data_IF_482609024126
#
_entry.id   IF_482609024126
#
_cell.length_a   1.000
_cell.length_b   1.000
_cell.length_c   1.000
_cell.angle_alpha   90.00
_cell.angle_beta   90.00
_cell.angle_gamma   90.00
#
_symmetry.space_group_name_H-M   'P 1'
#
loop_
_entity.id
_entity.type
_entity.pdbx_description
1 polymer ?
#
# COMPACT_ATOMS: atom_id res chain seq x y z
N UNK A 1 31.51 11.53 31.24
CA UNK A 1 31.49 10.03 30.51
C UNK A 1 31.35 11.02 29.01
N UNK A 2 32.38 10.82 28.20
CA UNK A 2 32.21 11.45 27.35
C UNK A 2 31.23 10.65 26.30
N UNK A 3 30.85 11.47 25.09
CA UNK A 3 29.81 10.79 24.29
C UNK A 3 30.27 9.47 22.99
N UNK A 4 31.80 9.46 23.34
CA UNK A 4 32.70 8.08 23.30
C UNK A 4 31.98 7.11 23.68
N UNK A 5 32.63 7.36 24.81
CA UNK A 5 32.12 6.10 26.04
C UNK A 5 30.73 5.87 25.80
N UNK A 6 29.99 6.52 26.09
CA UNK A 6 28.52 6.34 25.49
C UNK A 6 28.23 5.14 24.18
N UNK A 7 28.39 5.88 23.59
CA UNK A 7 28.74 5.14 21.97
C UNK A 7 29.06 3.69 22.05
N UNK A 8 30.20 3.49 22.24
CA UNK A 8 31.00 2.22 22.30
C UNK A 8 30.80 1.50 23.33
N UNK A 9 29.01 1.87 24.40
CA UNK A 9 29.06 0.76 24.92
C UNK A 9 27.47 -0.09 24.53
N UNK A 10 28.51 -1.24 24.42
CA UNK A 10 27.76 -2.41 24.45
C UNK A 10 26.47 -2.83 24.92
N UNK A 11 24.91 -2.74 24.63
CA UNK A 11 23.59 -2.84 25.09
C UNK A 11 23.61 -4.87 24.56
N UNK A 12 23.41 -6.15 25.23
CA UNK A 12 23.29 -7.21 24.53
C UNK A 12 23.98 -7.81 24.06
N UNK A 13 25.48 -6.98 23.78
CA UNK A 13 26.85 -7.32 22.90
C UNK A 13 26.31 -7.12 21.50
N UNK A 14 25.24 -5.98 21.28
CA UNK A 14 25.65 -4.63 20.19
C UNK A 14 25.96 -3.57 20.36
N UNK A 15 26.86 -2.72 19.74
CA UNK A 15 27.24 -1.45 19.88
C UNK A 15 25.77 -0.73 19.83
N UNK A 16 26.12 0.48 20.78
CA UNK A 16 24.30 1.17 20.95
C UNK A 16 24.35 2.03 19.34
N UNK A 17 25.38 2.91 19.17
CA UNK A 17 25.46 3.50 17.52
C UNK A 17 24.34 3.11 16.33
N UNK A 18 24.58 1.44 15.87
CA UNK A 18 23.48 1.04 14.68
C UNK A 18 22.19 0.75 15.47
N UNK A 19 21.87 0.53 16.87
CA UNK A 19 20.50 0.42 17.49
C UNK A 19 19.85 2.23 17.23
N UNK A 20 20.94 2.88 17.77
CA UNK A 20 20.63 4.35 17.34
C UNK A 20 19.84 4.92 16.28
N UNK A 21 20.73 4.57 15.24
CA UNK A 21 20.48 4.58 13.75
C UNK A 21 19.35 3.74 13.12
N UNK A 22 19.01 2.34 13.83
CA UNK A 22 18.23 2.22 13.30
C UNK A 22 16.50 2.55 14.15
N UNK A 23 16.68 3.47 15.22
CA UNK A 23 15.57 3.76 15.65
C UNK A 23 15.28 5.04 14.94
N UNK A 24 15.74 5.96 14.54
CA UNK A 24 16.22 7.09 13.74
C UNK A 24 15.59 6.90 12.50
N UNK A 25 15.52 5.66 11.55
CA UNK A 25 15.17 5.40 10.24
C UNK A 25 13.97 4.77 10.29
N UNK A 26 13.71 4.20 11.73
CA UNK A 26 12.17 3.54 11.91
C UNK A 26 11.52 4.68 12.34
N UNK A 27 11.44 5.86 12.81
CA UNK A 27 11.11 6.66 13.33
C UNK A 27 11.28 7.88 12.00
N UNK A 28 11.68 8.11 11.17
CA UNK A 28 12.09 9.03 10.22
C UNK A 28 10.62 8.30 9.05
N UNK A 29 10.51 7.11 8.55
CA UNK A 29 9.63 6.53 8.25
C UNK A 29 8.17 6.26 8.45
N UNK A 30 7.86 7.15 9.52
CA UNK A 30 6.77 6.80 9.88
C UNK A 30 6.03 8.17 9.50
N UNK A 31 7.29 9.61 9.40
CA UNK A 31 6.74 10.88 9.51
C UNK A 31 7.08 10.76 8.00
N UNK A 32 7.73 10.32 7.37
CA UNK A 32 8.11 10.14 5.44
C UNK A 32 7.03 9.62 4.44
N UNK A 33 6.28 8.39 5.31
CA UNK A 33 5.13 7.86 4.59
C UNK A 33 4.28 8.77 3.87
N UNK A 34 3.68 9.96 4.71
CA UNK A 34 2.59 11.24 4.43
C UNK A 34 3.37 11.65 3.11
N UNK A 35 4.80 12.30 3.44
CA UNK A 35 5.13 12.92 2.25
C UNK A 35 5.50 11.85 1.38
N UNK A 36 5.85 10.91 0.95
CA UNK A 36 6.48 9.79 -0.15
C UNK A 36 5.31 8.90 -0.88
N UNK A 37 4.21 8.81 0.25
CA UNK A 37 2.75 8.82 -0.20
C UNK A 37 2.38 9.77 -1.58
N UNK A 38 2.09 11.01 -0.77
CA UNK A 38 1.69 11.82 -1.37
C UNK A 38 2.50 12.44 -3.05
N UNK A 39 3.92 12.56 -2.49
CA UNK A 39 4.46 12.15 -4.14
C UNK A 39 4.03 11.37 -4.75
N UNK A 40 4.18 10.18 -4.34
CA UNK A 40 3.92 8.98 -5.36
C UNK A 40 2.73 9.44 -6.08
N UNK A 41 1.03 10.03 -5.43
CA UNK A 41 0.21 9.60 -5.96
C UNK A 41 -0.34 11.24 -6.66
N UNK A 42 0.30 11.98 -5.96
CA UNK A 42 0.47 13.02 -6.97
C UNK A 42 0.67 13.61 -8.17
N UNK A 43 0.99 12.69 -9.13
CA UNK A 43 1.16 12.84 -10.45
C UNK A 43 -0.32 12.00 -11.24
N UNK A 44 -0.42 10.86 -10.32
CA UNK A 44 -1.78 10.12 -10.49
C UNK A 44 -2.89 11.03 -10.62
N UNK A 45 -3.42 11.41 -9.51
CA UNK A 45 -4.03 12.60 -9.08
C UNK A 45 -4.32 13.46 -10.32
N UNK A 46 -2.70 13.99 -11.14
CA UNK A 46 -2.49 15.23 -11.76
C UNK A 46 -3.51 15.08 -13.20
N UNK A 47 -3.01 13.69 -13.41
CA UNK A 47 -3.40 12.96 -15.00
C UNK A 47 -4.62 12.69 -15.01
N UNK A 48 -4.64 12.29 -13.80
CA UNK A 48 -6.97 12.16 -13.66
C UNK A 48 -7.48 13.14 -14.05
N UNK A 49 -7.32 14.00 -13.16
CA UNK A 49 -7.79 15.82 -13.21
C UNK A 49 -8.10 16.26 -14.91
N UNK A 50 -6.94 16.38 -15.63
CA UNK A 50 -6.87 16.66 -16.92
C UNK A 50 -7.55 15.51 -17.75
N UNK A 51 -7.77 14.21 -17.70
CA UNK A 51 -8.48 13.19 -18.59
C UNK A 51 -9.86 13.05 -18.75
N UNK A 52 -10.90 13.79 -17.46
CA UNK A 52 -12.25 13.14 -17.01
C UNK A 52 -12.15 11.77 -16.52
N UNK A 53 -11.23 11.21 -15.82
CA UNK A 53 -10.91 9.64 -15.85
C UNK A 53 -11.57 9.58 -14.77
N UNK A 54 -12.15 8.92 -14.12
CA UNK A 54 -12.60 8.23 -12.55
C UNK A 54 -11.99 7.31 -12.06
N UNK A 55 -11.49 6.92 -12.91
CA UNK A 55 -10.65 5.42 -12.80
C UNK A 55 -9.70 5.40 -11.99
N UNK A 56 -8.70 6.58 -12.35
CA UNK A 56 -7.30 6.81 -12.45
C UNK A 56 -7.11 7.43 -11.05
N UNK A 57 -8.16 8.18 -10.41
CA UNK A 57 -8.57 8.81 -9.01
C UNK A 57 -8.84 7.83 -8.34
N UNK A 58 -9.92 6.61 -8.32
CA UNK A 58 -10.31 5.89 -7.73
C UNK A 58 -9.23 4.85 -7.62
N UNK A 59 -8.25 4.70 -8.44
CA UNK A 59 -7.10 4.02 -8.47
C UNK A 59 -5.97 4.24 -7.16
N UNK A 60 -5.94 5.47 -7.45
CA UNK A 60 -5.09 6.60 -6.72
C UNK A 60 -5.77 6.35 -4.91
N UNK A 61 -6.80 6.64 -4.82
CA UNK A 61 -7.16 6.42 -3.65
C UNK A 61 -7.55 5.11 -2.62
N UNK A 62 -7.48 3.67 -3.65
CA UNK A 62 -7.25 2.72 -3.34
C UNK A 62 -5.70 2.03 -2.81
N UNK A 63 -4.87 3.19 -3.52
CA UNK A 63 -3.56 2.76 -3.39
C UNK A 63 -3.16 3.53 -2.06
N UNK A 64 -3.56 4.59 -1.72
CA UNK A 64 -3.12 5.65 -0.66
C UNK A 64 -2.82 4.38 0.36
N UNK A 65 -3.81 4.06 1.01
CA UNK A 65 -3.42 3.12 2.31
C UNK A 65 -2.14 1.71 2.48
N UNK A 66 -2.31 0.70 1.18
CA UNK A 66 -1.15 0.22 0.77
C UNK A 66 0.06 0.60 0.77
N UNK A 67 0.28 1.67 0.45
CA UNK A 67 1.41 2.78 -0.15
C UNK A 67 1.99 2.50 1.07
N UNK A 68 1.13 3.94 2.25
CA UNK A 68 1.88 4.77 3.37
C UNK A 68 1.97 3.37 4.31
N UNK A 69 1.45 2.16 3.98
CA UNK A 69 2.07 0.86 4.93
C UNK A 69 3.15 0.54 4.33
N UNK A 70 3.44 0.20 3.22
CA UNK A 70 4.80 -0.51 2.41
C UNK A 70 5.88 0.80 2.81
N UNK A 71 5.92 1.51 2.52
CA UNK A 71 6.95 2.78 2.83
C UNK A 71 7.19 3.08 4.70
N UNK A 72 6.10 2.05 5.26
CA UNK A 72 6.45 2.54 7.03
C UNK A 72 7.46 1.04 6.92
N UNK A 73 6.95 0.16 6.20
CA UNK A 73 7.68 -1.51 6.42
C UNK A 73 9.15 -1.41 5.94
N UNK A 74 9.29 -0.72 4.79
CA UNK A 74 10.02 -0.31 3.87
C UNK A 74 11.28 0.38 4.44
N UNK A 75 10.90 0.92 5.62
CA UNK A 75 11.61 1.81 6.52
C UNK A 75 12.39 0.99 7.66
N UNK A 76 11.29 -0.05 8.15
CA UNK A 76 11.91 -1.04 8.96
C UNK A 76 13.04 -2.15 8.61
N UNK A 77 12.47 -2.06 7.27
CA UNK A 77 13.61 -3.09 6.72
C UNK A 77 15.17 -2.76 6.58
N UNK A 78 15.11 -1.29 6.56
CA UNK A 78 16.41 -0.87 6.41
C UNK A 78 16.89 -1.06 7.65
N UNK A 79 16.09 -0.34 8.36
CA UNK A 79 16.84 -0.31 9.89
C UNK A 79 16.63 -1.75 10.24
N UNK A 80 16.81 -2.71 10.20
CA UNK A 80 16.52 -3.84 10.53
C UNK A 80 18.30 -3.94 10.22
N UNK A 81 18.74 -3.81 8.92
CA UNK A 81 19.92 -4.08 8.27
C UNK A 81 20.78 -3.38 8.85
N UNK A 82 20.46 -2.23 9.59
CA UNK A 82 21.60 -1.18 10.36
C UNK A 82 22.16 -2.04 11.39
N UNK A 83 21.19 -3.13 12.30
CA UNK A 83 21.11 -3.86 13.34
C UNK A 83 22.42 -5.38 13.27
N UNK A 84 22.31 -5.46 11.65
CA UNK A 84 23.55 -6.43 11.66
C UNK A 84 23.39 -8.06 12.27
N UNK A 85 22.20 -8.51 12.55
CA UNK A 85 22.05 -9.45 12.94
C UNK A 85 21.90 -10.84 12.20
N UNK A 86 22.58 -11.45 12.01
CA UNK A 86 22.97 -12.76 10.97
C UNK A 86 22.37 -13.78 11.28
N UNK A 87 21.79 -13.76 12.54
CA UNK A 87 20.70 -15.07 12.95
C UNK A 87 19.13 -14.58 12.50
N UNK A 88 18.98 -13.47 12.89
CA UNK A 88 17.25 -12.90 12.56
C UNK A 88 17.34 -12.81 11.10
N UNK A 89 18.51 -11.96 10.02
CA UNK A 89 18.13 -11.90 9.00
C UNK A 89 17.06 -12.42 8.32
N UNK A 90 17.23 -13.91 7.90
CA UNK A 90 16.48 -14.49 6.93
C UNK A 90 14.91 -14.68 7.76
N UNK A 91 14.69 -14.59 9.30
CA UNK A 91 13.42 -14.69 9.41
C UNK A 91 12.89 -13.04 9.22
N UNK A 92 14.03 -11.94 8.97
CA UNK A 92 13.36 -10.92 8.56
C UNK A 92 12.36 -10.81 7.26
N UNK A 93 14.05 -11.08 6.37
CA UNK A 93 13.37 -11.19 4.79
C UNK A 93 12.13 -12.19 4.26
N UNK A 94 12.12 -13.29 5.22
CA UNK A 94 10.45 -13.60 5.58
C UNK A 94 9.47 -13.16 5.24
N UNK A 95 9.51 -12.57 6.80
CA UNK A 95 8.66 -11.35 7.00
C UNK A 95 8.18 -10.41 6.41
N UNK A 96 9.55 -9.68 5.83
CA UNK A 96 9.02 -8.71 4.42
C UNK A 96 8.51 -9.11 3.24
N UNK A 97 8.57 -10.78 2.75
CA UNK A 97 8.58 -11.31 1.89
C UNK A 97 6.90 -11.48 2.15
N UNK A 98 6.54 -12.22 2.92
CA UNK A 98 5.00 -12.25 3.29
C UNK A 98 4.28 -10.80 3.40
N UNK A 99 4.69 -9.51 3.64
CA UNK A 99 4.34 -8.44 4.00
C UNK A 99 4.04 -8.00 2.56
N UNK A 100 5.01 -8.45 1.47
CA UNK A 100 4.76 -7.83 0.27
C UNK A 100 3.61 -8.49 -0.64
N UNK A 101 3.52 -9.97 -0.49
CA UNK A 101 2.29 -10.24 -0.72
C UNK A 101 0.99 -10.16 -0.14
N UNK A 102 1.14 -9.50 1.12
CA UNK A 102 -0.44 -9.00 1.83
C UNK A 102 -0.29 -8.06 1.14
N UNK A 103 0.47 -6.97 0.74
CA UNK A 103 0.17 -5.68 0.21
C UNK A 103 -0.28 -5.83 -0.85
N UNK A 104 0.37 -6.80 -1.85
CA UNK A 104 -0.43 -7.39 -3.44
C UNK A 104 -1.84 -7.74 -3.17
N UNK A 105 -2.19 -8.71 -1.94
CA UNK A 105 -3.23 -9.77 -2.14
C UNK A 105 -4.75 -7.98 -1.13
N UNK A 106 -4.10 -7.11 -0.47
CA UNK A 106 -5.00 -6.05 0.19
C UNK A 106 -5.09 -4.94 -1.03
N UNK A 107 -4.57 -4.68 -1.63
CA UNK A 107 -4.58 -3.68 -3.19
C UNK A 107 -5.55 -4.53 -4.11
N UNK A 108 -5.39 -6.32 -4.80
CA UNK A 108 -6.49 -7.06 -5.19
C UNK A 108 -7.93 -6.80 -4.70
N UNK A 109 -7.69 -7.05 -3.28
CA UNK A 109 -9.35 -6.97 -2.40
C UNK A 109 -9.75 -5.58 -3.17
N UNK A 110 -9.22 -4.27 -2.43
CA UNK A 110 -9.93 -3.43 -2.60
C UNK A 110 -10.11 -2.99 -4.29
N UNK A 111 -9.52 -3.50 -4.90
CA UNK A 111 -10.26 -3.36 -6.43
C UNK A 111 -11.45 -4.38 -6.50
N UNK A 112 -11.35 -5.45 -6.29
CA UNK A 112 -12.41 -6.24 -6.51
C UNK A 112 -14.30 -5.67 -5.92
N UNK A 113 -13.70 -5.08 -3.99
CA UNK A 113 -14.73 -4.26 -3.84
C UNK A 113 -15.37 -3.04 -4.24
N UNK A 114 -14.55 -2.12 -5.05
CA UNK A 114 -14.61 -1.49 -6.26
C UNK A 114 -15.27 -1.75 -7.27
N UNK A 115 -15.58 -3.08 -7.94
CA UNK A 115 -15.27 -3.99 -8.81
C UNK A 115 -17.03 -4.55 -8.98
N UNK A 116 -17.44 -4.72 -7.55
CA UNK A 116 -18.74 -5.07 -7.04
C UNK A 116 -19.60 -4.16 -7.17
N UNK A 117 -19.51 -2.85 -7.43
CA UNK A 117 -20.68 -1.75 -7.66
C UNK A 117 -20.68 -1.82 -8.69
N UNK A 118 -19.68 -1.75 -9.56
CA UNK A 118 -19.80 -2.06 -10.86
C UNK A 118 -20.49 -3.00 -11.62
N UNK A 119 -20.42 -4.39 -11.08
CA UNK A 119 -20.87 -5.17 -11.58
C UNK A 119 -22.58 -5.45 -11.05
N UNK A 120 -23.01 -4.69 -10.08
CA UNK A 120 -24.45 -4.44 -9.88
C UNK A 120 -24.78 -3.35 -10.27
N UNK A 121 -24.38 -2.15 -11.34
CA UNK A 121 -24.52 -1.38 -11.67
C UNK A 121 -24.59 -1.92 -13.26
N UNK A 122 -23.56 -2.95 -13.99
CA UNK A 122 -23.97 -3.07 -14.99
C UNK A 122 -25.31 -4.42 -14.75
N UNK A 123 -25.37 -5.01 -14.15
CA UNK A 123 -26.71 -5.81 -14.40
C UNK A 123 -27.48 -5.61 -13.65
N UNK A 124 -27.83 -4.48 -13.37
CA UNK A 124 -29.67 -3.68 -12.97
C UNK A 124 -29.45 -2.54 -14.27
N UNK A 125 -28.52 -2.29 -14.96
CA UNK A 125 -28.67 -1.81 -16.87
C UNK A 125 -29.33 -2.71 -17.73
N UNK A 126 -28.69 -4.04 -17.56
CA UNK A 126 -28.61 -4.97 -18.81
C UNK A 126 -29.73 -5.66 -18.29
N UNK A 127 -29.87 -5.75 -16.97
CA UNK A 127 -31.10 -6.58 -16.80
C UNK A 127 -33.01 -5.73 -16.97
N UNK A 128 -32.75 -4.09 -16.70
CA UNK A 128 -33.71 -3.79 -17.51
C UNK A 128 -33.83 -3.50 -19.15
N UNK A 129 -32.76 -3.14 -19.58
CA UNK A 129 -32.88 -2.77 -21.10
C UNK A 129 -33.65 -4.64 -21.86
N UNK A 130 -32.52 -5.50 -21.27
CA UNK A 130 -33.23 -6.93 -21.75
C UNK A 130 -34.67 -7.22 -21.41
N UNK A 131 -35.49 -6.70 -20.49
CA UNK A 131 -36.37 -7.00 -19.68
C UNK A 131 -37.46 -6.22 -20.73
N UNK A 132 -37.37 -4.67 -21.20
CA UNK A 132 -37.94 -3.84 -22.15
C UNK A 132 -37.73 -4.54 -23.52
N UNK A 133 -36.54 -5.30 -23.86
CA UNK A 133 -36.22 -5.84 -25.38
C UNK A 133 -37.89 -7.35 -25.49
N UNK A 134 -37.66 -7.46 -24.61
CA UNK A 134 -38.19 -8.81 -24.51
C UNK A 134 -39.92 -8.92 -24.33
N UNK A 135 -40.09 -7.38 -23.75
CA UNK A 135 -41.62 -6.95 -23.59
C UNK A 135 -41.96 -6.54 -25.29
N UNK A 136 -41.44 -5.67 -25.65
CA UNK A 136 -41.59 -4.88 -26.93
C UNK A 136 -41.36 -6.04 -28.17
N UNK A 137 -40.51 -7.09 -27.54
CA UNK A 137 -40.33 -8.27 -29.17
C UNK A 137 -41.81 -9.46 -28.69
N UNK A 138 -42.53 -9.42 -27.63
CA UNK A 138 -43.36 -9.93 -27.67
C UNK A 138 -44.88 -9.17 -27.68
N UNK A 139 -44.79 -7.99 -27.54
CA UNK A 139 -45.66 -7.44 -28.26
C UNK A 139 -46.04 -6.50 -29.57
N UNK A 140 -44.75 -7.33 -30.59
CA UNK A 140 -44.91 -6.68 -31.33
C UNK A 140 -45.35 -8.44 -32.36
N UNK A 141 -45.02 -9.31 -32.00
CA UNK A 141 -45.33 -10.81 -32.66
C UNK A 141 -46.63 -11.53 -32.36
N UNK A 142 -47.40 -11.32 -30.85
CA UNK A 142 -48.69 -11.21 -30.72
C UNK A 142 -49.52 -10.20 -31.15
#
# INVERSE_FOLDING_TARGET
MSLQDFLDYTLWGYPIAPILIAIAIALSSLVLKNILTTLILKPLRTISKHSSNDTLEKIADLSEAPLKLSIVFGGFYIASHWLHTPKTEPFIHLIFKSFLTFVIFWILFRMVEKFSTVFNFFSSKVGRELNDDIQNFLTKTL
#
